data_IF_707214708909
#
_entry.id   IF_707214708909
#
_cell.length_a   1.000
_cell.length_b   1.000
_cell.length_c   1.000
_cell.angle_alpha   90.00
_cell.angle_beta   90.00
_cell.angle_gamma   90.00
#
_symmetry.space_group_name_H-M   'P 1'
#
loop_
_entity.id
_entity.type
_entity.pdbx_description
1 polymer ?
#
# COMPACT_ATOMS: atom_id res chain seq x y z
N UNK A 1 -2.34 27.39 -1.87
CA UNK A 1 -2.09 26.00 -3.10
C UNK A 1 -1.80 24.90 -2.80
N UNK A 2 -2.77 23.91 -1.76
CA UNK A 2 -2.50 22.29 -1.58
C UNK A 2 -3.24 21.41 -1.77
N UNK A 3 -4.32 21.38 -3.04
CA UNK A 3 -5.12 21.02 -2.95
C UNK A 3 -5.42 19.77 -4.04
N UNK A 4 -4.48 19.92 -4.64
CA UNK A 4 -3.93 18.72 -5.64
C UNK A 4 -3.05 17.91 -5.43
N UNK A 5 -2.43 18.14 -4.73
CA UNK A 5 -1.20 16.94 -3.82
C UNK A 5 -1.73 16.10 -3.27
N UNK A 6 -2.55 16.38 -2.53
CA UNK A 6 -3.88 15.29 -1.41
C UNK A 6 -4.49 14.76 -2.29
N UNK A 7 -4.78 15.11 -3.40
CA UNK A 7 -5.76 14.28 -4.06
C UNK A 7 -4.95 13.48 -4.98
N UNK A 8 -3.56 13.66 -5.39
CA UNK A 8 -3.13 12.87 -6.24
C UNK A 8 -1.88 11.94 -5.55
N UNK A 9 -1.92 12.02 -4.43
CA UNK A 9 -1.35 10.95 -3.02
C UNK A 9 -2.60 10.03 -2.77
N UNK A 10 -3.58 10.54 -2.58
CA UNK A 10 -4.86 9.42 -2.35
C UNK A 10 -5.08 8.35 -3.26
N UNK A 11 -5.06 9.05 -4.71
CA UNK A 11 -5.11 8.20 -5.94
C UNK A 11 -4.13 7.21 -6.27
N UNK A 12 -2.63 7.48 -5.56
CA UNK A 12 -1.65 6.77 -5.68
C UNK A 12 -1.52 5.55 -5.01
N UNK A 13 -2.12 6.04 -3.57
CA UNK A 13 -2.37 5.23 -2.23
C UNK A 13 -3.48 4.06 -2.39
N UNK A 14 -4.49 4.26 -3.20
CA UNK A 14 -5.63 3.75 -3.03
C UNK A 14 -5.25 2.61 -4.77
N UNK A 15 -4.73 3.11 -5.65
CA UNK A 15 -3.92 1.95 -6.54
C UNK A 15 -3.20 1.15 -6.03
N UNK A 16 -2.24 1.50 -5.76
CA UNK A 16 -1.35 0.83 -4.90
C UNK A 16 -2.11 -0.81 -3.65
N UNK A 17 -2.61 0.21 -2.61
CA UNK A 17 -3.56 -0.88 -2.19
C UNK A 17 -4.03 -1.46 -2.65
N UNK A 18 -4.93 -1.44 -4.19
CA UNK A 18 -5.14 -2.46 -4.88
C UNK A 18 -4.59 -3.40 -5.15
N UNK A 19 -3.47 -3.38 -5.59
CA UNK A 19 -2.49 -4.11 -6.58
C UNK A 19 -2.15 -4.94 -5.37
N UNK A 20 -1.73 -4.42 -4.24
CA UNK A 20 -1.38 -5.32 -3.19
C UNK A 20 -2.70 -6.66 -2.56
N UNK A 21 -3.63 -6.10 -2.72
CA UNK A 21 -4.73 -7.07 -2.05
C UNK A 21 -4.78 -7.80 -3.16
N UNK A 22 -4.28 -7.62 -4.77
CA UNK A 22 -4.56 -8.83 -5.70
C UNK A 22 -2.95 -9.60 -5.90
N UNK A 23 -2.00 -9.07 -5.29
CA UNK A 23 -1.05 -9.80 -5.58
C UNK A 23 -0.89 -10.68 -3.85
N UNK A 24 -1.41 -10.46 -3.36
CA UNK A 24 -1.55 -11.18 -1.73
C UNK A 24 -2.99 -12.53 -2.00
N UNK A 25 -3.88 -12.05 -3.12
CA UNK A 25 -4.86 -13.31 -3.30
C UNK A 25 -3.93 -13.89 -4.40
N UNK A 26 -3.49 -13.60 -5.37
CA UNK A 26 -2.84 -14.27 -6.37
C UNK A 26 -1.70 -14.95 -5.81
N UNK A 27 -1.11 -15.01 -4.96
CA UNK A 27 -0.04 -15.41 -3.94
C UNK A 27 1.04 -15.05 -4.53
N UNK A 28 1.22 -13.89 -5.22
CA UNK A 28 2.84 -13.39 -5.91
C UNK A 28 3.30 -12.72 -4.53
N UNK A 29 3.89 -13.10 -3.95
CA UNK A 29 4.58 -12.85 -2.44
C UNK A 29 5.28 -11.60 -2.64
N UNK A 30 6.28 -12.07 -3.97
CA UNK A 30 7.35 -10.72 -4.14
C UNK A 30 6.99 -10.01 -4.41
N UNK A 31 5.83 -9.75 -5.50
CA UNK A 31 5.41 -8.39 -5.89
C UNK A 31 4.45 -7.59 -5.27
N UNK A 32 3.68 -8.47 -4.00
CA UNK A 32 3.00 -7.95 -2.94
C UNK A 32 4.14 -7.34 -1.86
N UNK A 33 5.54 -7.91 -1.59
CA UNK A 33 6.77 -7.20 -0.80
C UNK A 33 6.94 -6.22 -1.56
N UNK A 34 6.84 -5.79 -2.72
CA UNK A 34 7.37 -4.42 -3.42
C UNK A 34 6.55 -3.66 -3.19
N UNK A 35 5.13 -4.36 -3.73
CA UNK A 35 3.93 -2.81 -3.09
C UNK A 35 4.06 -2.76 -1.90
N UNK A 36 3.82 -3.47 -1.43
CA UNK A 36 3.96 -3.24 0.24
C UNK A 36 4.96 -1.88 1.15
N UNK A 37 6.33 -1.98 0.27
CA UNK A 37 7.23 -1.09 0.25
C UNK A 37 7.10 0.30 -0.66
N UNK A 38 6.05 -0.14 -1.35
CA UNK A 38 6.16 1.18 -2.26
C UNK A 38 4.89 1.79 -1.33
N UNK A 39 4.09 1.17 -0.63
CA UNK A 39 3.07 2.02 0.20
C UNK A 39 3.59 2.67 1.51
N UNK A 40 4.93 2.38 2.08
CA UNK A 40 5.44 2.94 3.12
C UNK A 40 6.52 4.04 2.94
N UNK A 41 7.33 3.80 1.85
CA UNK A 41 7.67 4.82 1.09
C UNK A 41 6.44 5.97 1.04
N UNK A 42 5.48 5.37 0.65
CA UNK A 42 4.38 6.57 0.05
C UNK A 42 3.79 7.41 1.50
N UNK A 43 3.77 6.66 2.86
CA UNK A 43 3.40 6.83 4.02
C UNK A 43 4.34 7.43 4.30
N UNK A 44 5.67 7.43 4.61
CA UNK A 44 6.64 7.96 4.99
C UNK A 44 6.84 9.83 4.42
N UNK A 45 6.76 10.05 3.28
CA UNK A 45 6.33 11.28 2.50
C UNK A 45 5.27 11.54 2.72
N UNK A 46 4.24 11.12 3.42
CA UNK A 46 2.91 11.11 2.92
C UNK A 46 2.01 10.65 4.56
N UNK A 47 1.80 11.65 5.65
CA UNK A 47 1.60 10.37 6.86
C UNK A 47 -0.40 10.16 6.80
N UNK A 48 -0.63 11.16 5.74
CA UNK A 48 -2.38 10.38 6.14
C UNK A 48 -2.16 9.49 5.50
N UNK A 49 -1.21 8.86 4.83
CA UNK A 49 -1.34 7.35 4.08
C UNK A 49 -0.63 6.09 5.10
N UNK A 50 -0.46 6.85 6.37
CA UNK A 50 0.09 5.75 7.11
C UNK A 50 -1.27 4.58 7.58
N UNK A 51 -2.55 4.88 7.42
CA UNK A 51 -3.66 4.08 7.49
C UNK A 51 -3.63 3.02 6.41
N UNK A 52 -3.31 2.98 5.43
CA UNK A 52 -3.62 2.45 4.48
C UNK A 52 -2.08 1.18 4.48
N UNK A 53 -1.04 1.92 4.94
CA UNK A 53 -0.14 0.39 5.28
C UNK A 53 -0.59 -0.25 6.11
N UNK A 54 -1.27 0.27 7.25
CA UNK A 54 -1.75 -0.42 8.80
C UNK A 54 -3.09 -1.66 8.07
N UNK A 55 -3.74 -1.49 6.58
CA UNK A 55 -4.15 -2.19 6.54
C UNK A 55 -3.66 -3.09 5.51
N UNK A 56 -2.50 -2.63 5.08
CA UNK A 56 -1.92 -3.81 3.83
C UNK A 56 -1.08 -4.83 4.91
N UNK A 57 -0.48 -4.27 5.83
CA UNK A 57 0.01 -4.94 7.41
C UNK A 57 -1.14 -6.15 7.72
N UNK A 58 -2.26 -5.99 8.19
CA UNK A 58 -3.43 -6.95 8.43
C UNK A 58 -3.56 -7.82 7.15
N UNK A 59 -3.25 -7.58 5.72
CA UNK A 59 -3.65 -8.74 4.92
C UNK A 59 -2.48 -9.46 4.45
N UNK A 60 -1.57 -9.90 5.14
CA UNK A 60 -0.51 -10.85 4.90
C UNK A 60 -0.89 -11.64 5.72
N UNK A 61 -1.23 -12.62 4.89
CA UNK A 61 -1.89 -14.30 6.05
C UNK A 61 -0.33 -14.28 6.21
N UNK A 62 -0.48 -15.16 7.43
CA UNK A 62 1.18 -15.38 8.04
C UNK A 62 1.29 -16.64 7.78
N UNK A 63 2.87 -15.64 7.69
CA UNK A 63 3.61 -17.31 6.37
C UNK A 63 3.71 -18.06 7.39
N UNK A 64 2.57 -18.91 7.23
CA UNK A 64 3.21 -20.26 7.44
C UNK A 64 4.04 -20.97 6.59
N UNK A 65 5.69 -21.26 6.91
CA UNK A 65 6.50 -21.72 6.42
C UNK A 65 5.86 -23.02 6.92
#
# INVERSE_FOLDING_TARGET
>A
MVKHDVDTCRVLEHGLLRLYKQAVAQRRWEVAEHLLHALEELARSEPACQLTVDQAYLRIPHRQA
#
